data_IF_855666066335
#
_entry.id   IF_855666066335
#
_cell.length_a   1.000
_cell.length_b   1.000
_cell.length_c   1.000
_cell.angle_alpha   90.00
_cell.angle_beta   90.00
_cell.angle_gamma   90.00
#
_symmetry.space_group_name_H-M   'P 1'
#
loop_
_entity.id
_entity.type
_entity.pdbx_description
1 polymer ?
#
# COMPACT_ATOMS: atom_id res chain seq x y z
N UNK A 1 -32.61 20.07 -46.07
CA UNK A 1 -32.12 18.59 -45.51
C UNK A 1 -30.95 18.57 -44.62
N UNK A 2 -31.47 18.29 -43.13
CA UNK A 2 -30.01 18.86 -42.44
C UNK A 2 -30.10 17.28 -41.41
N UNK A 3 -28.73 17.06 -41.54
CA UNK A 3 -28.44 15.64 -40.81
C UNK A 3 -27.65 16.07 -39.63
N UNK A 4 -28.63 15.90 -38.59
CA UNK A 4 -28.43 15.73 -37.30
C UNK A 4 -27.40 14.41 -37.02
N UNK A 5 -25.97 15.30 -36.86
CA UNK A 5 -24.98 14.28 -35.77
C UNK A 5 -25.37 13.91 -34.65
N UNK A 6 -25.97 12.89 -34.52
CA UNK A 6 -25.88 12.47 -32.76
C UNK A 6 -24.25 11.99 -32.21
N UNK A 7 -24.14 12.70 -31.75
CA UNK A 7 -23.05 12.58 -30.47
C UNK A 7 -23.52 11.31 -29.63
N UNK A 8 -22.32 10.38 -30.29
CA UNK A 8 -22.23 9.27 -29.26
C UNK A 8 -22.11 9.50 -27.52
N UNK A 9 -22.61 9.47 -26.69
CA UNK A 9 -22.26 9.39 -25.72
C UNK A 9 -21.50 8.08 -25.38
N UNK A 10 -20.37 8.79 -25.07
CA UNK A 10 -18.76 7.82 -24.62
C UNK A 10 -19.37 7.36 -23.21
N UNK A 11 -19.49 6.24 -22.90
CA UNK A 11 -19.90 5.29 -21.57
C UNK A 11 -18.26 5.47 -21.21
N UNK A 12 -18.01 6.25 -20.29
CA UNK A 12 -16.83 6.60 -19.46
C UNK A 12 -17.00 5.41 -18.79
N UNK A 13 -16.43 4.16 -18.05
CA UNK A 13 -16.93 3.40 -16.75
C UNK A 13 -16.54 3.86 -15.78
N UNK A 14 -17.22 3.66 -15.09
CA UNK A 14 -17.29 4.64 -13.46
C UNK A 14 -15.84 3.95 -13.20
N UNK A 15 -15.40 4.45 -12.13
CA UNK A 15 -13.53 3.91 -11.61
C UNK A 15 -14.09 2.98 -10.76
N UNK A 16 -13.89 1.46 -10.61
CA UNK A 16 -14.54 0.99 -9.99
C UNK A 16 -13.05 0.26 -9.41
N UNK A 17 -12.83 0.26 -7.92
CA UNK A 17 -10.82 -0.42 -7.80
C UNK A 17 -11.15 -1.44 -7.87
N UNK A 18 -11.65 -2.91 -8.94
CA UNK A 18 -11.02 -3.94 -8.99
C UNK A 18 -10.34 -3.34 -10.75
N UNK A 19 -8.56 -3.56 -9.88
CA UNK A 19 -7.73 -3.75 -10.86
C UNK A 19 -7.63 -4.79 -12.04
N UNK A 20 -8.46 -4.40 -13.31
CA UNK A 20 -8.67 -5.08 -14.18
C UNK A 20 -8.19 -4.00 -15.41
N UNK A 21 -7.69 -2.62 -14.79
CA UNK A 21 -7.12 -1.81 -15.49
C UNK A 21 -5.97 -1.96 -16.28
N UNK A 22 -5.46 -1.81 -17.30
CA UNK A 22 -3.90 -2.51 -17.84
C UNK A 22 -3.14 -2.02 -16.84
N UNK A 23 -2.11 -2.51 -16.32
CA UNK A 23 -0.97 -2.44 -15.84
C UNK A 23 -0.02 -1.19 -17.00
N UNK A 24 0.03 -0.30 -16.36
CA UNK A 24 1.30 0.94 -17.01
C UNK A 24 2.62 -0.44 -17.11
N UNK A 25 2.39 -0.68 -18.74
CA UNK A 25 3.95 -1.38 -19.29
C UNK A 25 4.48 -0.12 -19.53
N UNK A 26 5.30 0.37 -18.98
CA UNK A 26 6.37 1.15 -19.04
C UNK A 26 7.61 0.77 -19.92
N UNK A 27 7.70 1.65 -20.96
CA UNK A 27 8.56 1.02 -22.22
C UNK A 27 10.34 0.97 -21.63
N UNK A 28 10.74 1.55 -20.35
CA UNK A 28 11.92 0.91 -19.73
C UNK A 28 11.35 1.37 -18.50
N UNK A 29 12.36 0.92 -17.65
CA UNK A 29 12.38 0.99 -16.08
C UNK A 29 12.46 2.26 -15.76
N UNK A 30 12.60 3.15 -14.55
CA UNK A 30 12.39 4.47 -14.15
C UNK A 30 13.97 4.73 -14.01
N UNK A 31 14.49 5.60 -14.22
CA UNK A 31 16.29 5.77 -14.75
C UNK A 31 16.70 5.91 -13.13
N UNK A 32 15.39 7.03 -12.03
CA UNK A 32 15.96 6.95 -10.77
C UNK A 32 14.88 6.09 -9.86
N UNK A 33 15.10 5.95 -8.82
CA UNK A 33 14.46 4.92 -7.71
C UNK A 33 14.21 5.88 -6.76
N UNK A 34 14.83 6.99 -6.54
CA UNK A 34 14.17 7.78 -6.06
C UNK A 34 14.38 9.45 -6.24
N UNK A 35 13.51 9.95 -5.27
CA UNK A 35 13.62 11.85 -5.92
C UNK A 35 13.01 12.30 -4.44
N UNK A 36 13.54 13.66 -4.41
CA UNK A 36 12.76 13.93 -2.94
C UNK A 36 13.67 15.80 -3.35
N UNK A 37 12.19 16.70 -2.94
CA UNK A 37 12.16 18.23 -2.83
C UNK A 37 12.66 19.15 -1.61
N UNK A 38 12.81 18.02 -0.66
CA UNK A 38 13.23 18.57 0.83
C UNK A 38 12.28 18.12 1.85
N UNK A 39 10.91 18.23 1.46
CA UNK A 39 9.72 17.98 2.11
C UNK A 39 9.49 16.34 1.73
N UNK A 40 9.65 16.11 0.70
CA UNK A 40 8.64 15.26 0.24
C UNK A 40 9.60 13.83 0.03
N UNK A 41 9.97 12.81 0.21
CA UNK A 41 10.83 11.86 -0.14
C UNK A 41 9.99 10.76 -1.41
N UNK A 42 10.00 10.35 -2.19
CA UNK A 42 9.71 9.25 -3.18
C UNK A 42 10.80 8.22 -3.28
N UNK A 43 10.57 6.48 -2.94
CA UNK A 43 11.24 5.52 -3.06
C UNK A 43 10.73 4.56 -4.00
N UNK A 44 11.43 4.06 -5.07
CA UNK A 44 10.45 3.22 -5.99
C UNK A 44 11.49 1.52 -5.22
N UNK A 45 10.59 0.86 -4.90
CA UNK A 45 11.16 -0.82 -4.06
C UNK A 45 10.57 -1.08 -3.24
N UNK A 46 10.80 -2.59 -3.26
CA UNK A 46 10.64 -2.63 -1.54
C UNK A 46 10.58 -2.06 -0.82
N UNK A 47 9.31 -1.94 -0.05
CA UNK A 47 9.04 -0.79 1.30
C UNK A 47 9.90 -1.31 2.37
N UNK A 48 9.64 -2.82 2.43
CA UNK A 48 10.97 -3.33 3.80
C UNK A 48 12.41 -2.74 3.90
N UNK A 49 12.65 -2.44 2.48
CA UNK A 49 14.17 -1.85 2.43
C UNK A 49 14.10 -0.42 2.77
N UNK A 50 13.21 0.23 3.17
CA UNK A 50 13.28 2.02 2.62
C UNK A 50 12.98 1.92 4.89
N UNK A 51 12.43 1.46 5.41
CA UNK A 51 12.00 2.04 7.06
C UNK A 51 13.01 2.04 7.70
N UNK A 52 14.23 1.41 7.24
CA UNK A 52 15.12 1.61 8.15
C UNK A 52 15.55 3.46 8.19
N UNK A 53 15.44 3.86 6.94
CA UNK A 53 15.85 5.15 6.87
C UNK A 53 14.98 6.30 7.18
N UNK A 54 13.57 6.11 7.84
CA UNK A 54 12.30 6.83 8.69
C UNK A 54 13.01 7.68 9.50
N UNK A 55 12.76 8.58 9.77
CA UNK A 55 12.92 9.62 11.09
C UNK A 55 11.24 9.29 11.44
N UNK A 56 11.39 9.52 12.94
CA UNK A 56 10.34 8.71 13.66
C UNK A 56 9.10 9.28 13.46
N UNK A 57 7.72 8.57 12.87
CA UNK A 57 6.59 8.92 11.95
C UNK A 57 6.02 9.60 13.27
N UNK A 58 5.31 10.61 12.89
CA UNK A 58 4.08 10.60 13.81
C UNK A 58 2.50 9.77 13.30
N UNK A 59 2.42 9.84 12.05
CA UNK A 59 1.77 9.11 11.70
C UNK A 59 2.21 7.89 9.97
N UNK A 60 1.76 6.61 10.14
CA UNK A 60 1.70 5.66 9.20
C UNK A 60 0.47 5.45 8.35
N UNK A 61 0.58 5.58 7.23
CA UNK A 61 -0.33 5.25 6.30
C UNK A 61 0.01 3.67 5.57
N UNK A 62 -0.84 2.77 5.62
CA UNK A 62 -0.83 1.73 4.77
C UNK A 62 -1.94 0.59 4.24
N UNK A 63 -1.70 1.13 2.85
CA UNK A 63 -2.68 0.50 1.79
C UNK A 63 -2.14 -1.20 1.17
N UNK A 64 -1.67 -2.08 2.04
CA UNK A 64 -0.62 -2.91 1.28
C UNK A 64 -1.95 -4.42 0.68
N UNK A 65 -1.08 -5.33 1.24
CA UNK A 65 -1.66 -6.23 0.89
C UNK A 65 -3.14 -6.56 1.47
N UNK A 66 -4.16 -7.43 0.69
CA UNK A 66 -5.75 -7.56 0.96
C UNK A 66 -5.68 -9.07 1.33
N UNK A 67 -5.11 -10.14 0.46
CA UNK A 67 -5.44 -11.10 0.33
C UNK A 67 -5.79 -11.88 -0.56
N UNK A 68 -6.14 -10.80 -1.70
CA UNK A 68 -7.28 -11.07 -2.67
C UNK A 68 -6.89 -10.88 -3.84
N UNK A 69 -5.72 -11.60 -4.34
CA UNK A 69 -4.16 -11.44 -5.56
C UNK A 69 -4.58 -9.76 -5.81
N UNK A 70 -4.53 -8.52 -5.18
CA UNK A 70 -5.05 -7.72 -5.95
C UNK A 70 -4.45 -7.32 -6.39
N UNK A 71 -2.57 -7.45 -6.55
CA UNK A 71 -1.58 -7.18 -7.13
C UNK A 71 -0.90 -8.43 -7.11
N UNK A 72 0.41 -7.99 -7.80
CA UNK A 72 2.07 -9.16 -8.12
C UNK A 72 2.57 -8.84 -6.55
N UNK A 73 2.13 -9.71 -5.76
CA UNK A 73 2.96 -9.90 -4.43
C UNK A 73 2.03 -10.08 -3.64
N UNK A 74 0.77 -9.65 -3.59
CA UNK A 74 -0.35 -10.06 -2.68
C UNK A 74 -0.52 -11.62 -2.26
N UNK A 75 -1.06 -12.02 -0.96
CA UNK A 75 -1.38 -13.55 -0.79
C UNK A 75 -2.63 -13.74 -1.55
N UNK A 76 -2.46 -15.31 -1.98
CA UNK A 76 -3.48 -15.33 -2.70
C UNK A 76 -5.12 -15.47 -2.14
N UNK A 77 -4.91 -16.04 -0.80
CA UNK A 77 -5.83 -15.68 0.41
C UNK A 77 -5.12 -15.24 1.44
N UNK A 78 -6.36 -15.25 2.38
CA UNK A 78 -6.45 -14.37 4.20
C UNK A 78 -5.39 -14.56 4.59
N UNK A 79 -5.29 -16.41 4.67
CA UNK A 79 -4.46 -17.35 5.51
C UNK A 79 -2.57 -16.52 5.58
N UNK A 80 -2.37 -15.94 4.31
CA UNK A 80 -1.13 -15.84 4.11
C UNK A 80 -1.24 -14.21 4.59
N UNK A 81 -1.70 -13.13 5.34
CA UNK A 81 -1.74 -12.09 4.97
C UNK A 81 -1.25 -11.18 6.49
N UNK A 82 -1.66 -12.34 7.57
CA UNK A 82 -0.12 -11.94 8.61
C UNK A 82 0.77 -12.12 8.91
N UNK A 83 1.08 -13.50 8.39
CA UNK A 83 3.08 -13.37 7.54
C UNK A 83 3.27 -12.54 6.66
N UNK A 84 2.43 -11.93 5.99
CA UNK A 84 3.18 -11.11 4.76
C UNK A 84 3.11 -9.66 5.42
N UNK A 85 2.73 -8.82 6.91
CA UNK A 85 2.69 -7.93 7.53
C UNK A 85 3.39 -8.17 8.71
N UNK A 86 4.04 -9.30 9.49
CA UNK A 86 4.44 -9.58 10.30
C UNK A 86 6.17 -8.56 10.05
N UNK A 87 6.67 -8.61 8.89
CA UNK A 87 7.97 -7.99 9.04
C UNK A 87 7.63 -6.63 8.99
N UNK A 88 6.75 -6.14 7.89
CA UNK A 88 6.24 -4.41 8.06
C UNK A 88 6.31 -3.88 9.77
N UNK A 89 4.71 -4.65 10.44
CA UNK A 89 4.44 -4.54 11.73
C UNK A 89 6.18 -4.41 12.42
N UNK A 90 7.17 -4.72 12.43
CA UNK A 90 8.20 -5.27 13.19
C UNK A 90 8.74 -4.08 13.05
N UNK A 91 8.92 -3.60 12.06
CA UNK A 91 9.99 -2.42 11.40
C UNK A 91 8.91 -1.34 12.06
N UNK A 92 7.97 -1.00 11.64
CA UNK A 92 7.05 0.26 11.88
C UNK A 92 6.79 0.21 13.33
N UNK A 93 6.90 -0.87 13.88
CA UNK A 93 6.84 -0.68 15.85
C UNK A 93 8.62 -0.46 16.48
N UNK A 94 9.72 -0.39 15.49
CA UNK A 94 10.93 -0.18 15.98
C UNK A 94 11.39 1.43 15.72
N UNK A 95 10.31 1.95 14.89
CA UNK A 95 10.37 3.72 14.68
C UNK A 95 9.51 4.44 15.05
N UNK A 96 7.95 3.32 15.63
CA UNK A 96 7.03 4.54 16.13
C UNK A 96 7.28 4.82 17.62
N UNK A 97 6.48 5.78 18.29
CA UNK A 97 6.28 5.91 19.45
C UNK A 97 4.60 5.41 19.95
N UNK A 98 4.54 6.44 21.35
CA UNK A 98 3.13 6.36 22.05
C UNK A 98 2.51 7.21 21.20
N UNK A 99 3.30 8.26 20.41
CA UNK A 99 1.91 9.25 19.69
C UNK A 99 1.76 8.85 18.03
N UNK A 100 2.65 7.49 17.46
CA UNK A 100 2.43 7.19 16.35
C UNK A 100 1.22 6.74 16.10
N UNK A 101 0.68 7.19 15.10
CA UNK A 101 -0.71 6.68 14.90
C UNK A 101 -0.86 5.67 13.49
N UNK A 102 -0.83 4.27 13.56
CA UNK A 102 -1.24 3.57 12.55
C UNK A 102 -2.77 4.08 11.51
N UNK A 103 -2.59 4.06 10.32
CA UNK A 103 -4.20 4.26 9.54
C UNK A 103 -3.63 2.49 8.74
N UNK A 104 -4.39 1.22 8.91
CA UNK A 104 -4.59 0.54 7.95
C UNK A 104 -5.15 0.03 7.34
N UNK A 105 -5.43 0.25 6.04
CA UNK A 105 -6.64 -0.43 5.45
C UNK A 105 -6.14 -1.78 4.75
N UNK A 106 -7.69 -2.43 5.00
CA UNK A 106 -7.56 -4.22 4.62
C UNK A 106 -8.91 -4.32 4.27
N UNK A 107 -8.99 -5.76 3.91
CA UNK A 107 -10.33 -6.52 4.07
C UNK A 107 -10.59 -6.77 5.73
N UNK A 108 -12.14 -7.31 5.91
CA UNK A 108 -12.44 -7.30 7.11
C UNK A 108 -11.98 -8.35 8.08
N UNK A 109 -11.55 -9.63 7.37
CA UNK A 109 -11.21 -10.85 7.32
C UNK A 109 -9.58 -10.33 7.46
N UNK A 110 -8.93 -9.82 6.29
CA UNK A 110 -7.30 -9.45 6.39
C UNK A 110 -7.30 -8.59 8.05
N UNK A 111 -7.97 -7.50 8.34
CA UNK A 111 -7.92 -6.85 9.64
C UNK A 111 -8.15 -7.62 11.17
N UNK A 112 -9.09 -8.72 10.38
CA UNK A 112 -8.91 -9.87 11.68
C UNK A 112 -8.02 -10.40 11.86
N UNK A 113 -7.15 -11.30 10.62
CA UNK A 113 -5.85 -11.84 11.33
C UNK A 113 -4.69 -11.64 11.20
N UNK A 114 -4.54 -10.25 10.84
CA UNK A 114 -3.35 -8.89 11.10
C UNK A 114 -3.27 -8.45 12.87
N UNK A 115 -4.68 -8.08 13.29
CA UNK A 115 -4.79 -7.21 14.25
C UNK A 115 -4.01 -7.91 15.45
N UNK A 116 -4.26 -9.50 15.78
CA UNK A 116 -3.15 -10.28 17.00
C UNK A 116 -2.16 -9.61 16.98
N UNK A 117 -1.77 -9.52 15.89
CA UNK A 117 0.04 -9.39 15.42
C UNK A 117 0.29 -8.01 15.76
N UNK A 118 -0.41 -7.54 15.52
CA UNK A 118 -0.23 -5.84 15.85
C UNK A 118 -0.22 -5.24 17.36
N UNK A 119 -0.96 -6.04 17.89
CA UNK A 119 -0.93 -6.19 19.42
C UNK A 119 0.33 -6.87 20.56
N UNK A 120 0.92 -7.97 19.84
CA UNK A 120 2.19 -8.06 20.35
C UNK A 120 3.43 -7.37 20.46
N UNK A 121 3.69 -6.34 20.13
CA UNK A 121 4.81 -5.24 19.70
C UNK A 121 5.06 -4.85 21.16
N UNK A 122 5.54 -5.85 22.11
CA UNK A 122 5.92 -5.04 23.44
C UNK A 122 7.35 -4.11 23.16
N UNK A 123 7.45 -2.59 24.06
CA UNK A 123 8.28 -1.87 23.85
C UNK A 123 10.01 -2.82 24.09
N UNK A 124 10.74 -2.79 23.26
CA UNK A 124 11.76 -3.47 23.48
C UNK A 124 12.61 -2.76 24.85
N UNK A 125 12.86 -2.90 25.79
CA UNK A 125 13.01 -2.58 26.94
C UNK A 125 14.47 -1.86 26.76
N UNK A 126 14.66 -0.52 27.19
CA UNK A 126 16.04 0.50 26.78
C UNK A 126 17.86 -0.51 27.16
#
# INVERSE_FOLDING_TARGET
>A
MSASVALKAKNTPSPGTVGRGKAVTLDSLPTHTHWTDGQVSLHLGDSLNHYAQWDTPTFIVSDGAYGILGFEGDTSDHLGIAAWYEPHIRAWSQHATAQTTLWFWNSEIGWASVHPHTRQLKPLSP
#
